data_IF_981783121470
#
_entry.id   IF_981783121470
#
_cell.length_a   1.000
_cell.length_b   1.000
_cell.length_c   1.000
_cell.angle_alpha   90.00
_cell.angle_beta   90.00
_cell.angle_gamma   90.00
#
_symmetry.space_group_name_H-M   'P 1'
#
loop_
_entity.id
_entity.type
_entity.pdbx_description
1 polymer ?
#
# COMPACT_ATOMS: atom_id res chain seq x y z
N UNK A 1 -33.89 -41.69 -10.98
CA UNK A 1 -32.91 -42.52 -11.22
C UNK A 1 -32.15 -43.89 -10.99
N UNK A 2 -32.79 -44.47 -10.39
CA UNK A 2 -32.65 -45.87 -9.24
C UNK A 2 -33.32 -46.74 -10.61
N UNK A 3 -34.38 -46.77 -11.03
CA UNK A 3 -35.38 -47.56 -12.43
C UNK A 3 -34.59 -47.06 -13.09
N UNK A 4 -33.59 -46.30 -13.82
CA UNK A 4 -33.25 -46.17 -15.15
C UNK A 4 -32.14 -46.98 -14.81
N UNK A 5 -31.43 -46.59 -14.24
CA UNK A 5 -29.91 -47.11 -13.60
C UNK A 5 -29.93 -48.77 -13.54
N UNK A 6 -31.00 -49.51 -13.19
CA UNK A 6 -31.41 -50.74 -13.07
C UNK A 6 -32.03 -51.38 -14.66
N UNK A 7 -32.79 -50.19 -15.27
CA UNK A 7 -32.56 -50.59 -17.17
C UNK A 7 -31.87 -50.32 -17.56
N UNK A 8 -30.49 -49.74 -17.49
CA UNK A 8 -29.34 -49.86 -18.32
C UNK A 8 -28.44 -50.85 -17.53
N UNK A 9 -28.30 -51.42 -16.48
CA UNK A 9 -27.66 -52.19 -16.50
C UNK A 9 -28.58 -53.97 -17.26
N UNK A 10 -29.59 -54.03 -17.14
CA UNK A 10 -30.65 -55.23 -17.43
C UNK A 10 -30.23 -54.76 -19.45
N UNK A 11 -29.87 -53.93 -19.47
CA UNK A 11 -29.77 -53.67 -20.83
C UNK A 11 -27.77 -53.72 -21.54
N UNK A 12 -27.25 -54.19 -20.47
CA UNK A 12 -25.72 -54.43 -20.14
C UNK A 12 -25.11 -53.11 -21.21
N UNK A 13 -26.19 -51.73 -20.59
CA UNK A 13 -24.86 -50.17 -21.09
C UNK A 13 -23.68 -50.30 -20.28
N UNK A 14 -23.05 -50.02 -21.46
CA UNK A 14 -21.52 -49.92 -20.49
C UNK A 14 -20.74 -48.16 -19.73
N UNK A 15 -22.24 -47.30 -20.17
CA UNK A 15 -21.69 -45.74 -19.96
C UNK A 15 -23.43 -45.15 -20.18
N UNK A 16 -23.55 -44.29 -19.29
CA UNK A 16 -24.78 -43.46 -18.91
C UNK A 16 -24.54 -41.88 -18.64
N UNK A 17 -24.88 -41.40 -19.98
CA UNK A 17 -24.82 -39.57 -19.69
C UNK A 17 -25.31 -39.29 -18.67
N UNK A 18 -25.41 -38.79 -17.66
CA UNK A 18 -25.78 -37.95 -16.13
C UNK A 18 -26.31 -36.53 -16.67
N UNK A 19 -25.45 -36.23 -17.66
CA UNK A 19 -25.54 -34.71 -17.75
C UNK A 19 -26.93 -34.35 -18.82
N UNK A 20 -27.12 -35.22 -19.13
CA UNK A 20 -28.60 -35.31 -20.16
C UNK A 20 -29.88 -35.24 -19.13
N UNK A 21 -30.09 -33.90 -19.08
CA UNK A 21 -31.55 -33.53 -18.13
C UNK A 21 -32.76 -33.53 -19.06
N UNK A 22 -32.88 -34.28 -20.03
CA UNK A 22 -34.08 -34.70 -20.97
C UNK A 22 -34.38 -36.09 -19.97
N UNK A 23 -33.56 -37.18 -20.10
CA UNK A 23 -33.29 -38.52 -19.08
C UNK A 23 -32.98 -38.63 -17.83
N UNK A 24 -32.47 -37.69 -17.66
CA UNK A 24 -31.97 -37.62 -15.45
C UNK A 24 -32.25 -35.97 -14.95
N UNK A 25 -33.14 -35.55 -15.24
CA UNK A 25 -33.63 -34.26 -14.35
C UNK A 25 -33.59 -34.42 -13.13
N UNK A 26 -33.07 -33.59 -12.91
CA UNK A 26 -32.34 -33.23 -11.45
C UNK A 26 -31.52 -34.26 -10.76
N UNK A 27 -30.66 -35.02 -11.56
CA UNK A 27 -29.68 -36.11 -10.85
C UNK A 27 -28.18 -35.33 -11.45
N UNK A 28 -27.97 -35.05 -12.43
CA UNK A 28 -26.88 -33.60 -12.61
C UNK A 28 -27.24 -32.71 -11.96
N UNK A 29 -26.02 -31.44 -11.33
CA UNK A 29 -26.59 -30.17 -11.26
C UNK A 29 -25.75 -29.33 -11.79
N UNK A 30 -25.84 -28.69 -13.24
CA UNK A 30 -24.63 -27.80 -13.46
C UNK A 30 -24.34 -27.18 -12.68
N UNK A 31 -22.73 -27.36 -12.29
CA UNK A 31 -21.81 -26.15 -11.55
C UNK A 31 -22.70 -24.78 -11.97
N UNK A 32 -22.54 -23.60 -11.49
CA UNK A 32 -22.87 -22.44 -10.72
C UNK A 32 -21.62 -21.65 -11.75
N UNK A 33 -20.67 -21.98 -11.72
CA UNK A 33 -19.52 -22.10 -12.34
C UNK A 33 -18.84 -22.27 -13.57
N UNK A 34 -18.87 -22.23 -14.85
CA UNK A 34 -17.69 -23.56 -15.83
C UNK A 34 -16.42 -22.48 -16.30
N UNK A 35 -15.60 -23.03 -16.23
CA UNK A 35 -14.07 -22.95 -16.91
C UNK A 35 -14.44 -22.20 -18.02
N UNK A 36 -14.98 -22.08 -18.72
CA UNK A 36 -15.39 -21.74 -20.04
C UNK A 36 -16.27 -20.20 -20.28
N UNK A 37 -16.95 -19.91 -18.57
CA UNK A 37 -17.82 -18.83 -18.42
C UNK A 37 -17.11 -17.27 -18.64
N UNK A 38 -17.28 -16.74 -19.51
CA UNK A 38 -16.74 -15.33 -20.26
C UNK A 38 -16.28 -14.29 -18.73
N UNK A 39 -17.29 -14.26 -17.91
CA UNK A 39 -17.63 -13.51 -17.33
C UNK A 39 -16.49 -13.87 -15.81
N UNK A 40 -16.55 -15.39 -15.76
CA UNK A 40 -15.37 -15.84 -14.75
C UNK A 40 -13.88 -15.08 -15.64
N UNK A 41 -13.95 -15.42 -16.86
CA UNK A 41 -12.81 -15.06 -17.32
C UNK A 41 -12.41 -13.43 -17.15
N UNK A 42 -13.31 -12.92 -16.95
CA UNK A 42 -13.12 -11.13 -17.10
C UNK A 42 -12.95 -10.85 -15.16
N UNK A 43 -13.61 -11.70 -14.93
CA UNK A 43 -12.98 -11.28 -13.21
C UNK A 43 -11.95 -11.55 -12.69
N UNK A 44 -11.22 -12.80 -13.39
CA UNK A 44 -9.75 -13.25 -12.99
C UNK A 44 -8.83 -12.12 -13.72
N UNK A 45 -9.14 -11.19 -15.11
CA UNK A 45 -8.59 -10.24 -15.55
C UNK A 45 -8.43 -9.05 -15.09
N UNK A 46 -9.94 -8.59 -14.20
CA UNK A 46 -9.80 -7.32 -13.29
C UNK A 46 -8.63 -7.40 -12.44
N UNK A 47 -9.36 -9.04 -11.65
CA UNK A 47 -8.46 -9.48 -10.38
C UNK A 47 -6.90 -8.98 -10.67
N UNK A 48 -6.06 -9.77 -11.38
CA UNK A 48 -5.00 -9.59 -12.31
C UNK A 48 -4.42 -8.44 -12.66
N UNK A 49 -5.34 -7.41 -13.15
CA UNK A 49 -4.84 -6.54 -13.51
C UNK A 49 -4.59 -5.40 -12.09
N UNK A 50 -5.10 -5.53 -11.38
CA UNK A 50 -4.78 -5.05 -9.59
C UNK A 50 -3.54 -5.12 -9.24
N UNK A 51 -3.62 -6.89 -9.38
CA UNK A 51 -1.85 -7.37 -8.77
C UNK A 51 -0.74 -7.14 -9.56
N UNK A 52 -0.94 -6.79 -10.69
CA UNK A 52 0.11 -6.28 -11.44
C UNK A 52 0.74 -5.34 -11.49
N UNK A 53 0.05 -3.98 -9.85
CA UNK A 53 0.98 -3.25 -9.62
C UNK A 53 1.83 -3.31 -9.00
N UNK A 54 2.90 -2.38 -8.95
CA UNK A 54 4.14 -2.50 -7.81
C UNK A 54 4.36 -1.09 -7.60
N UNK A 55 4.04 -0.58 -6.36
CA UNK A 55 3.91 0.98 -6.18
C UNK A 55 5.09 1.37 -5.17
N UNK A 56 6.68 1.92 -5.83
CA UNK A 56 7.55 2.03 -4.58
C UNK A 56 7.52 3.37 -3.97
N UNK A 57 7.77 3.28 -2.84
CA UNK A 57 8.41 4.75 -2.50
C UNK A 57 10.20 5.07 -2.07
N UNK A 58 10.62 5.85 -2.85
CA UNK A 58 11.97 6.24 -2.32
C UNK A 58 11.88 7.16 -0.73
N UNK A 59 12.10 6.83 -0.07
CA UNK A 59 12.18 7.14 1.34
C UNK A 59 13.15 8.20 2.17
N UNK A 60 14.59 7.48 0.90
CA UNK A 60 15.98 8.05 1.24
C UNK A 60 16.56 6.92 2.06
N UNK A 61 17.89 7.88 2.16
CA UNK A 61 18.90 6.63 2.79
C UNK A 61 18.74 5.00 2.36
N UNK A 62 18.44 4.43 1.15
CA UNK A 62 18.11 3.38 0.87
C UNK A 62 16.62 2.76 1.55
N UNK A 63 16.05 3.50 2.23
CA UNK A 63 15.21 3.14 2.67
C UNK A 63 13.73 3.11 1.74
N UNK A 64 13.18 1.73 1.16
CA UNK A 64 11.67 1.42 0.36
C UNK A 64 10.46 1.40 1.31
N UNK A 65 9.29 1.97 0.51
CA UNK A 65 8.06 1.41 1.00
C UNK A 65 7.37 0.88 -0.12
N UNK A 66 6.62 -0.24 0.02
CA UNK A 66 6.12 -0.67 -1.34
C UNK A 66 4.80 -1.17 -1.32
N UNK A 67 3.62 -0.88 -1.86
CA UNK A 67 2.84 -1.31 -2.03
C UNK A 67 2.62 -2.84 -2.86
N UNK A 68 2.67 -4.23 -2.69
CA UNK A 68 3.41 -5.00 -3.48
C UNK A 68 2.08 -6.25 -3.68
N UNK A 69 1.90 -7.08 -4.54
CA UNK A 69 0.79 -7.37 -5.12
C UNK A 69 -0.22 -7.83 -3.77
N UNK A 70 1.00 -8.64 -2.51
CA UNK A 70 0.09 -9.40 -1.47
C UNK A 70 -1.01 -8.57 -0.77
N UNK A 71 -0.17 -7.05 -0.29
CA UNK A 71 -0.79 -6.06 0.13
C UNK A 71 -2.34 -5.26 -0.59
N UNK A 72 -1.94 -5.78 -2.41
CA UNK A 72 -3.05 -5.36 -3.24
C UNK A 72 -4.17 -6.00 -2.89
N UNK A 73 -3.40 -7.52 -2.73
CA UNK A 73 -4.63 -8.54 -2.76
C UNK A 73 -5.62 -8.41 -1.42
N UNK A 74 -5.29 -7.84 -0.63
CA UNK A 74 -6.09 -7.77 0.94
C UNK A 74 -7.08 -6.40 0.60
N UNK A 75 -6.74 -5.69 -0.83
CA UNK A 75 -7.57 -4.40 -0.53
C UNK A 75 -8.47 -4.37 -2.21
N UNK A 76 -8.57 -6.32 -2.47
CA UNK A 76 -9.47 -6.48 -3.45
C UNK A 76 -10.95 -6.86 -2.81
N UNK A 77 -12.05 -6.46 -3.30
CA UNK A 77 -13.20 -7.47 -2.84
C UNK A 77 -13.88 -8.40 -3.97
N UNK A 78 -13.85 -9.19 -3.60
CA UNK A 78 -14.67 -10.23 -4.95
C UNK A 78 -15.97 -10.96 -4.74
N UNK A 79 -17.04 -10.68 -5.16
CA UNK A 79 -18.30 -11.29 -5.05
C UNK A 79 -18.37 -12.40 -6.33
N UNK A 80 -18.51 -13.36 -5.97
CA UNK A 80 -19.00 -14.17 -6.88
C UNK A 80 -20.73 -14.65 -7.00
N UNK A 81 -21.54 -13.92 -6.49
CA UNK A 81 -22.77 -13.63 -6.95
C UNK A 81 -23.01 -12.88 -7.57
N UNK A 82 -22.48 -11.61 -7.30
CA UNK A 82 -22.80 -10.64 -8.42
C UNK A 82 -21.46 -10.31 -9.79
N UNK A 83 -20.84 -11.40 -9.44
CA UNK A 83 -19.67 -11.37 -10.80
C UNK A 83 -19.41 -10.17 -10.83
N UNK A 84 -18.55 -9.73 -9.74
CA UNK A 84 -17.64 -8.72 -9.96
C UNK A 84 -16.52 -8.90 -9.02
N UNK A 85 -15.46 -7.76 -9.51
CA UNK A 85 -14.32 -7.38 -8.68
C UNK A 85 -14.17 -5.87 -8.61
N UNK A 86 -13.75 -5.65 -7.44
CA UNK A 86 -13.95 -3.83 -7.18
C UNK A 86 -12.65 -3.83 -6.08
N UNK A 87 -12.00 -2.56 -6.11
CA UNK A 87 -10.76 -1.92 -5.49
C UNK A 87 -11.47 -1.57 -4.10
N UNK A 88 -11.28 -1.96 -3.14
CA UNK A 88 -11.78 -1.57 -1.60
C UNK A 88 -10.82 -0.22 -1.14
N UNK A 89 -11.58 0.83 -1.33
CA UNK A 89 -10.71 1.77 -0.99
C UNK A 89 -10.60 2.37 0.18
N UNK A 90 -11.52 1.78 1.21
CA UNK A 90 -11.00 1.88 2.66
C UNK A 90 -10.13 1.44 3.05
N UNK A 91 -9.62 0.28 2.41
CA UNK A 91 -8.55 -1.04 2.53
C UNK A 91 -7.11 -0.62 1.82
N UNK A 92 -7.47 0.43 1.30
CA UNK A 92 -5.91 1.06 0.18
C UNK A 92 -5.59 1.95 1.12
N UNK A 93 -6.48 3.09 1.81
CA UNK A 93 -6.99 4.32 2.50
C UNK A 93 -5.67 3.87 3.86
N UNK A 94 -6.73 2.83 4.65
CA UNK A 94 -5.69 2.53 5.87
C UNK A 94 -4.68 1.82 5.65
N UNK A 95 -4.22 1.31 4.51
CA UNK A 95 -2.70 1.14 4.26
C UNK A 95 -1.74 2.19 4.17
N UNK A 96 -2.17 3.28 3.12
CA UNK A 96 -1.94 4.60 3.32
C UNK A 96 -1.96 5.39 4.34
N UNK A 97 -2.23 5.33 5.12
CA UNK A 97 -2.30 5.86 6.58
C UNK A 97 -1.44 5.72 7.33
N UNK A 98 -1.40 4.25 7.45
CA UNK A 98 -0.03 3.24 7.76
C UNK A 98 1.22 3.64 7.63
N UNK A 99 0.88 3.79 6.22
CA UNK A 99 2.56 3.81 5.69
C UNK A 99 2.96 5.47 6.09
N UNK A 100 1.85 6.49 6.20
CA UNK A 100 2.42 7.93 6.57
C UNK A 100 2.47 7.86 7.86
N UNK A 101 1.53 7.42 8.28
CA UNK A 101 2.12 7.04 10.30
C UNK A 101 3.25 6.71 10.83
N UNK A 102 3.88 5.52 9.97
CA UNK A 102 5.25 5.14 10.14
C UNK A 102 6.50 6.06 9.84
N UNK A 103 6.43 6.80 9.17
CA UNK A 103 7.34 7.97 8.89
C UNK A 103 7.35 9.40 9.22
N UNK A 104 5.76 9.67 10.31
CA UNK A 104 5.74 11.19 10.89
C UNK A 104 6.81 11.12 12.17
N UNK A 105 7.25 12.09 12.21
CA UNK A 105 7.98 12.42 12.79
C UNK A 105 7.52 13.99 13.64
N UNK A 106 6.76 14.53 13.05
CA UNK A 106 5.63 15.86 13.56
C UNK A 106 5.09 15.84 14.73
N UNK A 107 5.47 16.23 15.55
CA UNK A 107 5.04 16.13 16.75
C UNK A 107 5.95 15.24 17.93
N UNK A 108 7.03 14.58 17.86
CA UNK A 108 7.70 13.78 18.75
C UNK A 108 8.84 15.23 19.75
N UNK A 109 8.18 15.09 20.60
CA UNK A 109 9.61 15.63 21.43
C UNK A 109 11.26 15.30 21.04
N UNK A 110 11.87 16.28 21.02
CA UNK A 110 13.26 16.18 21.16
C UNK A 110 14.27 16.72 22.61
N UNK A 111 15.27 16.06 22.69
CA UNK A 111 16.31 16.44 23.60
C UNK A 111 17.34 17.13 23.19
N UNK A 112 16.83 18.46 23.85
CA UNK A 112 17.93 19.35 23.68
C UNK A 112 18.88 19.88 24.88
N UNK A 113 20.66 20.62 24.15
CA UNK A 113 21.11 21.17 25.23
C UNK A 113 21.30 22.62 25.39
N UNK A 114 20.93 23.29 26.19
CA UNK A 114 21.09 24.76 26.08
C UNK A 114 22.17 25.35 25.84
N UNK A 115 22.02 26.51 25.35
CA UNK A 115 23.47 27.36 25.59
C UNK A 115 23.95 27.32 27.12
N UNK A 116 23.29 27.04 27.67
CA UNK A 116 23.83 26.96 29.63
C UNK A 116 24.30 25.70 29.76
N UNK A 117 24.36 24.67 29.09
CA UNK A 117 24.56 22.87 29.07
C UNK A 117 23.42 22.25 29.80
N UNK A 118 22.23 22.87 30.04
CA UNK A 118 20.86 22.39 30.58
C UNK A 118 20.40 21.72 29.62
N UNK A 119 19.99 20.29 30.07
CA UNK A 119 19.04 19.55 29.33
C UNK A 119 18.05 19.94 29.45
N UNK A 120 17.37 19.79 28.51
CA UNK A 120 15.71 20.09 28.38
C UNK A 120 15.02 19.22 27.17
N UNK A 121 13.34 19.02 27.27
CA UNK A 121 13.02 18.41 26.49
C UNK A 121 12.21 19.26 25.73
N UNK A 122 11.98 19.54 23.91
CA UNK A 122 11.76 20.27 23.56
C UNK A 122 10.27 19.77 22.62
N UNK A 123 9.12 20.56 23.01
CA UNK A 123 8.17 19.73 22.45
C UNK A 123 8.32 19.70 20.78
N UNK A 124 7.51 18.20 20.20
CA UNK A 124 7.45 18.47 18.84
C UNK A 124 7.06 18.94 18.16
N UNK A 125 6.00 19.94 18.94
CA UNK A 125 5.11 21.10 17.70
C UNK A 125 5.08 20.61 15.95
N UNK A 126 5.18 21.78 15.20
CA UNK A 126 5.27 21.17 14.10
C UNK A 126 5.77 21.03 13.07
N UNK A 127 7.10 20.99 13.82
CA UNK A 127 8.28 20.68 13.14
C UNK A 127 8.54 19.05 12.90
N UNK A 128 9.23 18.54 11.72
CA UNK A 128 9.58 17.32 11.73
C UNK A 128 8.90 16.77 10.47
N UNK A 129 9.30 15.87 10.06
CA UNK A 129 8.55 14.91 8.46
C UNK A 129 7.32 14.28 9.41
N UNK A 130 6.55 14.72 7.82
CA UNK A 130 4.78 14.35 7.65
C UNK A 130 4.82 14.13 6.15
N UNK A 131 4.11 13.18 5.36
CA UNK A 131 3.73 12.67 4.38
C UNK A 131 2.28 13.27 4.27
N UNK A 132 1.75 14.05 3.10
CA UNK A 132 0.29 14.50 2.68
C UNK A 132 -0.28 13.14 2.12
N UNK A 133 -1.03 12.80 3.19
CA UNK A 133 -1.77 11.56 2.91
C UNK A 133 -2.63 11.87 2.08
N UNK A 134 -4.04 12.54 1.93
CA UNK A 134 -4.86 13.01 0.66
C UNK A 134 -3.85 12.80 -0.51
N UNK A 135 -2.94 13.30 -0.53
CA UNK A 135 -2.33 13.63 -2.06
C UNK A 135 -1.62 12.38 -2.35
N UNK A 136 -1.24 11.65 -1.43
CA UNK A 136 -0.47 10.04 -1.35
C UNK A 136 -1.95 9.38 -2.04
N UNK A 137 -2.87 9.19 -0.85
CA UNK A 137 -4.40 7.99 -1.49
C UNK A 137 -4.50 8.74 -2.97
N UNK A 138 -4.88 10.09 -3.43
CA UNK A 138 -5.29 10.26 -4.34
C UNK A 138 -4.20 9.67 -5.92
N UNK A 139 -3.28 10.14 -5.42
CA UNK A 139 -2.27 9.16 -6.25
C UNK A 139 -2.18 7.90 -6.51
N UNK A 140 -2.31 7.01 -5.42
CA UNK A 140 -2.18 5.66 -5.37
C UNK A 140 -3.78 5.50 -6.46
N UNK A 141 -4.66 5.64 -5.87
CA UNK A 141 -6.24 5.58 -6.04
C UNK A 141 -6.00 5.74 -7.71
N UNK A 142 -5.41 6.61 -8.23
CA UNK A 142 -5.59 7.40 -9.85
C UNK A 142 -4.40 5.99 -10.51
N UNK A 143 -3.19 5.46 -9.82
CA UNK A 143 -2.24 4.43 -10.26
C UNK A 143 -3.07 3.10 -10.27
N UNK A 144 -3.66 2.72 -9.52
CA UNK A 144 -4.50 1.62 -9.46
C UNK A 144 -5.57 1.58 -10.13
N UNK A 145 -6.28 2.72 -10.81
CA UNK A 145 -7.03 2.26 -12.18
C UNK A 145 -6.21 2.32 -13.49
N UNK A 146 -4.75 2.89 -13.57
CA UNK A 146 -4.29 2.50 -14.39
C UNK A 146 -4.22 0.95 -15.34
N UNK A 147 -4.60 0.25 -16.30
CA UNK A 147 -4.56 -1.02 -17.00
C UNK A 147 -3.03 -1.48 -17.19
N UNK A 148 -2.48 -2.32 -16.83
CA UNK A 148 -1.35 -3.10 -17.44
C UNK A 148 -1.81 -2.80 -18.99
N UNK A 149 -0.21 -3.08 -19.63
CA UNK A 149 -0.52 -3.38 -21.20
C UNK A 149 -0.89 -4.65 -21.48
N UNK A 150 -1.66 -5.12 -22.46
CA UNK A 150 -1.83 -6.49 -22.67
C UNK A 150 -0.82 -7.00 -23.03
N UNK A 151 0.53 -7.00 -23.23
CA UNK A 151 1.70 -7.81 -23.15
C UNK A 151 2.08 -8.43 -21.90
N UNK A 152 1.82 -7.38 -20.80
CA UNK A 152 2.23 -7.68 -19.50
C UNK A 152 1.52 -8.32 -18.68
N UNK A 153 -0.48 -8.62 -19.18
CA UNK A 153 -1.15 -9.26 -18.60
C UNK A 153 -0.98 -10.44 -19.31
N UNK A 154 -0.79 -10.97 -20.76
CA UNK A 154 -0.52 -12.07 -21.29
C UNK A 154 0.87 -13.05 -20.59
N UNK A 155 1.77 -12.04 -20.41
CA UNK A 155 3.33 -12.95 -19.92
C UNK A 155 2.72 -12.98 -18.72
N UNK A 156 1.93 -12.58 -17.79
CA UNK A 156 1.70 -13.18 -16.51
C UNK A 156 0.44 -14.29 -16.24
N UNK A 157 -0.32 -14.25 -17.40
CA UNK A 157 -1.31 -15.34 -18.01
C UNK A 157 0.15 -16.63 -18.08
N UNK A 158 0.86 -16.72 -18.64
CA UNK A 158 1.38 -17.76 -18.86
C UNK A 158 1.99 -18.72 -17.69
N UNK A 159 2.47 -17.84 -17.08
CA UNK A 159 3.01 -18.13 -15.26
C UNK A 159 2.95 -17.09 -14.44
N UNK A 160 1.90 -17.29 -13.60
CA UNK A 160 1.75 -16.42 -12.26
C UNK A 160 2.29 -16.68 -11.84
N UNK A 161 3.08 -18.04 -11.80
CA UNK A 161 4.25 -17.98 -9.97
C UNK A 161 5.54 -17.23 -10.50
N UNK A 162 5.93 -17.46 -11.14
CA UNK A 162 7.26 -16.57 -11.47
C UNK A 162 7.48 -15.32 -10.95
N UNK A 163 8.05 -14.83 -10.03
CA UNK A 163 8.51 -13.79 -9.23
C UNK A 163 9.23 -13.15 -9.89
N UNK A 164 9.69 -13.04 -10.83
CA UNK A 164 10.79 -12.32 -11.52
C UNK A 164 10.31 -11.69 -12.54
N UNK A 165 8.70 -11.90 -12.53
CA UNK A 165 8.03 -10.92 -13.31
C UNK A 165 7.67 -9.85 -12.67
N UNK A 166 8.28 -8.52 -13.35
CA UNK A 166 8.11 -7.19 -13.19
C UNK A 166 6.51 -7.17 -13.43
N UNK A 167 6.05 -6.85 -12.15
CA UNK A 167 4.56 -6.33 -12.39
C UNK A 167 4.88 -4.66 -12.82
N UNK A 168 3.55 -3.79 -13.07
CA UNK A 168 3.97 -2.26 -12.95
C UNK A 168 4.49 -1.61 -11.73
N UNK A 169 6.06 -1.59 -12.19
CA UNK A 169 6.28 -0.82 -10.96
C UNK A 169 6.76 0.15 -11.42
N UNK A 170 6.07 1.61 -10.55
CA UNK A 170 6.22 2.74 -10.30
C UNK A 170 6.71 3.19 -9.03
N UNK A 171 7.95 4.04 -9.74
CA UNK A 171 8.88 4.60 -8.42
C UNK A 171 7.65 5.72 -8.16
N UNK A 172 8.16 5.98 -7.05
CA UNK A 172 7.48 7.68 -6.56
C UNK A 172 8.88 7.94 -5.27
N UNK A 173 8.30 9.83 -4.98
CA UNK A 173 9.46 9.88 -3.76
C UNK A 173 7.77 10.43 -3.05
N UNK A 174 7.30 10.21 -1.84
CA UNK A 174 6.52 10.49 -0.92
C UNK A 174 6.47 12.41 -1.13
N UNK A 175 5.14 12.41 -1.15
CA UNK A 175 4.81 14.58 -1.60
C UNK A 175 4.57 14.53 0.16
N UNK A 176 5.40 15.47 0.58
CA UNK A 176 5.38 15.89 2.02
C UNK A 176 4.59 17.26 2.41
N UNK A 177 3.87 17.01 3.24
CA UNK A 177 2.87 18.30 3.77
C UNK A 177 4.15 18.95 4.62
N UNK A 178 5.13 18.62 5.36
CA UNK A 178 6.57 19.13 6.14
C UNK A 178 7.36 18.31 5.89
N UNK A 179 8.41 18.93 6.31
CA UNK A 179 9.63 18.50 6.15
C UNK A 179 10.63 18.67 6.82
N UNK A 180 11.49 18.19 7.76
CA UNK A 180 12.68 18.48 8.01
C UNK A 180 13.95 18.38 8.16
N UNK A 181 15.06 18.83 8.65
CA UNK A 181 16.10 19.15 8.20
C UNK A 181 17.32 17.58 7.14
N UNK A 182 17.20 16.50 8.26
CA UNK A 182 17.25 15.36 8.02
C UNK A 182 16.42 14.14 7.36
N UNK A 183 16.41 13.34 6.69
CA UNK A 183 15.80 11.97 7.00
C UNK A 183 16.33 11.07 7.44
N UNK A 184 15.67 11.07 9.24
CA UNK A 184 16.49 10.10 9.95
C UNK A 184 14.64 10.39 10.88
N UNK A 185 14.13 8.95 9.97
CA UNK A 185 12.98 8.80 10.35
C UNK A 185 12.49 7.83 11.88
N UNK A 186 13.91 7.16 11.66
CA UNK A 186 13.63 6.01 13.05
C UNK A 186 14.12 6.85 14.17
N UNK A 187 15.23 7.69 13.97
CA UNK A 187 15.32 8.75 15.19
C UNK A 187 15.68 9.77 14.60
N UNK A 188 14.46 10.50 15.27
CA UNK A 188 13.60 11.83 15.19
C UNK A 188 14.51 13.24 16.20
N UNK A 189 15.82 12.47 16.91
CA UNK A 189 16.86 13.33 17.63
C UNK A 189 17.71 14.06 16.31
N UNK A 190 17.60 13.14 15.52
CA UNK A 190 18.72 13.45 14.23
C UNK A 190 18.24 14.29 13.30
N UNK A 191 16.99 14.14 13.15
CA UNK A 191 16.32 15.30 12.05
C UNK A 191 16.36 16.73 11.77
N UNK A 192 16.90 17.58 12.91
CA UNK A 192 16.78 18.64 12.63
C UNK A 192 18.44 19.16 12.54
N UNK A 193 19.09 20.46 12.56
CA UNK A 193 20.40 21.36 12.29
C UNK A 193 21.09 21.40 13.88
N UNK A 194 21.73 20.27 14.53
CA UNK A 194 22.21 20.56 15.31
C UNK A 194 23.50 21.47 15.00
N UNK A 195 23.80 22.06 14.24
CA UNK A 195 25.45 23.15 14.03
C UNK A 195 24.87 24.45 13.61
N UNK A 196 23.55 24.09 12.84
CA UNK A 196 23.17 25.92 12.21
C UNK A 196 21.60 26.03 13.57
N UNK A 197 21.27 26.63 14.69
CA UNK A 197 20.35 26.86 14.69
C UNK A 197 20.28 28.50 15.70
N UNK A 198 19.41 28.64 15.76
CA UNK A 198 18.74 30.05 16.91
C UNK A 198 18.06 28.92 18.32
N UNK A 199 18.42 30.00 19.43
CA UNK A 199 17.70 29.49 20.44
C UNK A 199 17.55 30.76 20.89
N UNK A 200 16.10 30.99 21.82
CA UNK A 200 15.94 31.86 22.53
C UNK A 200 15.34 31.44 23.75
N UNK A 201 16.18 31.89 24.69
CA UNK A 201 15.85 31.89 26.07
C UNK A 201 14.77 32.97 26.70
N UNK A 202 13.52 32.39 26.84
CA UNK A 202 12.70 33.48 27.88
C UNK A 202 12.92 33.79 28.96
N UNK A 203 13.64 32.88 29.73
CA UNK A 203 13.89 33.55 30.68
C UNK A 203 15.11 34.25 31.03
N UNK A 204 16.03 34.00 30.54
CA UNK A 204 16.92 35.54 30.20
C UNK A 204 16.93 36.11 29.65
N UNK A 205 15.89 36.51 28.96
CA UNK A 205 15.93 37.47 27.80
C UNK A 205 16.56 38.07 26.78
N UNK A 206 17.00 36.15 26.34
CA UNK A 206 18.47 36.61 25.38
C UNK A 206 18.03 35.40 24.15
N UNK A 207 18.85 35.92 22.75
CA UNK A 207 19.06 35.38 22.12
C UNK A 207 20.46 34.68 21.15
N UNK A 208 20.27 33.49 20.99
CA UNK A 208 21.56 33.11 20.55
C UNK A 208 21.71 32.49 19.26
N UNK A 209 22.60 32.66 18.50
CA UNK A 209 22.55 32.16 16.93
C UNK A 209 23.82 31.02 16.89
N UNK A 210 23.99 29.93 16.37
CA UNK A 210 24.71 28.78 16.22
C UNK A 210 24.90 28.82 14.82
N UNK A 211 26.23 28.77 14.27
CA UNK A 211 26.97 28.79 12.86
C UNK A 211 28.15 27.86 12.80
N UNK A 212 27.75 26.38 12.19
CA UNK A 212 29.08 25.06 12.68
C UNK A 212 28.89 24.73 13.62
N UNK A 213 28.20 24.66 14.49
CA UNK A 213 28.17 24.24 15.86
C UNK A 213 28.98 25.61 17.39
N UNK A 214 29.47 26.85 16.40
CA UNK A 214 30.10 27.87 17.19
C UNK A 214 28.90 28.98 17.37
N UNK A 215 29.13 29.43 18.95
CA UNK A 215 28.34 30.45 18.74
C UNK A 215 28.52 31.71 18.06
N UNK A 216 27.62 32.01 17.62
CA UNK A 216 28.16 33.99 15.99
C UNK A 216 27.74 34.57 16.75
N UNK A 217 26.80 34.97 17.68
CA UNK A 217 25.36 36.21 17.72
C UNK A 217 24.93 35.85 19.04
N UNK A 218 24.67 36.87 20.28
CA UNK A 218 24.03 36.98 21.04
C UNK A 218 23.73 38.11 21.32
N UNK A 219 22.20 38.74 21.88
CA UNK A 219 21.34 39.65 22.23
C UNK A 219 20.49 39.67 22.96
N UNK A 220 20.20 40.57 23.55
CA UNK A 220 19.04 40.51 24.62
C UNK A 220 17.85 40.90 23.58
N UNK A 221 16.84 39.97 24.10
CA UNK A 221 15.61 40.39 23.65
C UNK A 221 14.57 40.46 24.37
N UNK A 222 13.95 41.34 24.21
CA UNK A 222 13.08 42.08 24.98
C UNK A 222 11.52 41.56 24.39
#
# INVERSE_FOLDING_TARGET
FVRRLSEAIKELKTSMDLTDQKTYPGVYKEPGLRIDDSELTRMQETYNQYLLHWIQWDMGNDTKETMTPEVLKDCIRVNTKKRTVKLDKSAVEDWVEKFCLKYKTVGIARKFTTHSGKKIKVEGGDYGWRIDYDKEIARVLKLLKKAPSKKLMETYQKDPSDKNQKAMTVNLKPVYFNKAYRKDYQNPQNDWDHKNYSEVDLSAQEVFVYKNGKRVFSANCI
#
